data_IF_587534556008
#
_entry.id   IF_587534556008
#
_cell.length_a   1.000
_cell.length_b   1.000
_cell.length_c   1.000
_cell.angle_alpha   90.00
_cell.angle_beta   90.00
_cell.angle_gamma   90.00
#
_symmetry.space_group_name_H-M   'P 1'
#
loop_
_entity.id
_entity.type
_entity.pdbx_description
1 polymer ?
#
# COMPACT_ATOMS: atom_id res chain seq x y z
N UNK A 1 54.75 -6.07 -35.10
CA UNK A 1 55.14 -5.10 -34.05
C UNK A 1 53.40 -4.06 -33.59
N UNK A 2 53.16 -4.21 -32.50
CA UNK A 2 52.54 -3.45 -31.18
C UNK A 2 51.34 -2.47 -31.68
N UNK A 3 50.38 -2.57 -31.58
CA UNK A 3 49.36 -2.64 -30.58
C UNK A 3 48.22 -1.66 -30.12
N UNK A 4 47.21 -1.44 -29.52
CA UNK A 4 46.08 -0.52 -28.77
C UNK A 4 45.80 0.82 -29.61
N UNK A 5 44.92 1.27 -29.29
CA UNK A 5 43.42 0.61 -28.56
C UNK A 5 42.41 2.03 -28.46
N UNK A 6 40.98 1.91 -28.61
CA UNK A 6 40.06 3.00 -28.18
C UNK A 6 39.92 3.97 -29.14
N UNK A 7 38.28 4.31 -29.71
CA UNK A 7 37.13 4.44 -28.59
C UNK A 7 35.83 4.31 -29.67
N UNK A 8 34.52 3.41 -29.16
CA UNK A 8 33.50 3.56 -29.85
C UNK A 8 33.00 4.86 -29.30
N UNK A 9 32.61 5.40 -30.53
CA UNK A 9 31.38 6.63 -30.12
C UNK A 9 30.28 6.10 -31.39
N UNK A 10 29.49 4.97 -31.19
CA UNK A 10 28.09 4.67 -31.88
C UNK A 10 26.95 5.96 -31.58
N UNK A 11 27.36 6.48 -32.73
CA UNK A 11 25.65 7.55 -32.63
C UNK A 11 24.61 6.77 -32.05
N UNK A 12 24.21 7.02 -30.84
CA UNK A 12 22.84 6.11 -30.46
C UNK A 12 21.96 7.31 -31.24
N UNK A 13 21.37 6.65 -31.92
CA UNK A 13 19.97 7.09 -32.98
C UNK A 13 19.00 7.11 -31.55
N UNK A 14 18.44 8.24 -31.59
CA UNK A 14 17.02 8.86 -31.08
C UNK A 14 15.92 7.66 -31.31
N UNK A 15 15.74 6.74 -30.60
CA UNK A 15 14.82 5.42 -30.44
C UNK A 15 14.05 5.83 -29.14
N UNK A 16 13.30 6.79 -29.29
CA UNK A 16 12.37 6.51 -28.27
C UNK A 16 11.90 5.27 -27.95
N UNK A 17 12.70 4.33 -27.41
CA UNK A 17 11.88 3.55 -26.95
C UNK A 17 10.83 3.29 -25.73
N UNK A 18 9.91 3.50 -26.21
CA UNK A 18 9.07 3.49 -24.99
C UNK A 18 9.82 1.99 -24.20
N UNK A 19 9.95 2.47 -23.25
CA UNK A 19 10.22 2.24 -21.97
C UNK A 19 8.61 1.97 -21.32
N UNK A 20 8.23 0.71 -22.08
CA UNK A 20 6.63 0.53 -20.83
C UNK A 20 7.31 0.39 -19.53
N UNK A 21 7.31 1.14 -18.79
CA UNK A 21 7.56 1.18 -17.64
C UNK A 21 6.04 0.63 -16.92
N UNK A 22 5.39 -0.18 -16.85
CA UNK A 22 4.64 -1.11 -16.82
C UNK A 22 4.82 -0.68 -14.82
N UNK A 23 3.74 -0.30 -14.82
CA UNK A 23 4.24 0.36 -12.97
C UNK A 23 4.05 -1.03 -12.61
N UNK A 24 4.93 -1.90 -11.39
CA UNK A 24 5.06 -2.68 -11.03
C UNK A 24 3.69 -3.42 -9.73
N UNK A 25 3.62 -1.98 -10.10
CA UNK A 25 2.80 -1.66 -8.76
C UNK A 25 0.97 -2.08 -8.51
N UNK A 26 0.08 -2.53 -7.46
CA UNK A 26 -1.01 -3.21 -7.91
C UNK A 26 -2.24 -1.79 -8.12
N UNK A 27 -2.26 -1.33 -9.02
CA UNK A 27 -3.27 -0.47 -9.26
C UNK A 27 -5.14 -0.81 -8.81
N UNK A 28 -5.20 0.65 -8.24
CA UNK A 28 -6.97 0.35 -7.51
C UNK A 28 -7.31 1.07 -8.04
N UNK A 29 -8.87 1.00 -7.86
CA UNK A 29 -9.77 2.30 -8.04
C UNK A 29 -10.35 2.77 -6.59
N UNK A 30 -10.68 4.18 -6.36
CA UNK A 30 -11.05 4.31 -5.07
C UNK A 30 -11.69 5.66 -5.56
N UNK A 31 -12.39 5.63 -4.66
CA UNK A 31 -13.92 6.79 -4.24
C UNK A 31 -13.12 8.17 -4.37
N UNK A 32 -13.75 8.93 -5.32
CA UNK A 32 -13.08 10.53 -4.88
C UNK A 32 -13.86 11.20 -3.70
N UNK A 33 -13.20 11.02 -2.48
CA UNK A 33 -13.27 11.53 -0.99
C UNK A 33 -14.21 13.03 -1.25
N UNK A 34 -13.85 13.46 -2.21
CA UNK A 34 -15.08 15.23 -2.28
C UNK A 34 -16.04 14.84 -3.38
N UNK A 35 -16.07 13.74 -3.92
CA UNK A 35 -17.47 13.63 -4.30
C UNK A 35 -18.25 13.70 -3.30
N UNK A 36 -20.05 14.08 -3.58
CA UNK A 36 -21.18 14.22 -3.00
C UNK A 36 -21.53 12.95 -2.75
N UNK A 37 -21.68 12.42 -1.37
CA UNK A 37 -21.98 10.92 -0.63
C UNK A 37 -23.26 10.83 -1.23
N UNK A 38 -23.90 11.88 -1.92
CA UNK A 38 -25.41 10.92 -2.41
C UNK A 38 -24.90 10.47 -3.65
N UNK A 39 -24.32 10.82 -4.98
CA UNK A 39 -23.61 10.36 -6.07
C UNK A 39 -22.79 8.76 -5.84
N UNK A 40 -22.11 8.84 -4.68
CA UNK A 40 -21.57 7.70 -4.13
C UNK A 40 -22.68 6.68 -3.68
N UNK A 41 -23.06 7.11 -3.13
CA UNK A 41 -24.43 5.87 -2.68
C UNK A 41 -25.40 6.02 -3.63
N UNK A 42 -25.90 6.53 -4.81
CA UNK A 42 -26.45 6.37 -6.00
C UNK A 42 -25.40 4.84 -6.94
N UNK A 43 -24.03 5.69 -6.92
CA UNK A 43 -23.36 4.52 -7.28
C UNK A 43 -23.46 2.98 -6.99
N UNK A 44 -23.38 2.92 -5.29
CA UNK A 44 -22.97 1.69 -4.43
C UNK A 44 -24.92 1.23 -5.02
N UNK A 45 -25.72 1.45 -4.33
CA UNK A 45 -27.15 0.84 -4.71
C UNK A 45 -27.59 0.37 -6.19
N UNK A 46 -26.86 1.30 -7.55
CA UNK A 46 -27.09 1.01 -8.74
C UNK A 46 -25.92 -0.32 -8.98
N UNK A 47 -24.66 -0.70 -8.36
CA UNK A 47 -23.73 -1.44 -8.88
C UNK A 47 -24.13 -2.69 -7.27
N UNK A 48 -24.80 -2.50 -6.24
CA UNK A 48 -24.66 -3.96 -5.61
C UNK A 48 -26.61 -4.38 -5.73
N UNK A 49 -27.23 -3.64 -6.82
CA UNK A 49 -28.45 -3.75 -7.30
C UNK A 49 -28.48 -5.45 -8.42
N UNK A 50 -26.98 -5.01 -9.43
CA UNK A 50 -26.54 -5.89 -10.16
C UNK A 50 -26.35 -7.16 -9.54
N UNK A 51 -27.48 -8.13 -10.58
CA UNK A 51 -27.32 -10.31 -9.73
C UNK A 51 -25.70 -10.18 -10.03
N UNK A 52 -24.76 -9.61 -10.54
CA UNK A 52 -23.93 -10.39 -11.26
C UNK A 52 -22.56 -9.79 -9.90
N UNK A 53 -22.50 -8.67 -8.83
CA UNK A 53 -21.70 -7.71 -8.11
C UNK A 53 -21.94 -8.58 -6.84
N UNK A 54 -21.37 -8.78 -5.90
CA UNK A 54 -20.84 -9.65 -4.63
C UNK A 54 -21.10 -8.40 -3.63
N UNK A 55 -21.83 -7.33 -3.33
CA UNK A 55 -21.64 -6.57 -1.66
C UNK A 55 -21.88 -7.03 -0.34
N UNK A 56 -21.76 -8.33 -0.37
CA UNK A 56 -21.81 -9.08 0.94
C UNK A 56 -20.70 -8.40 1.95
N UNK A 57 -19.78 -8.27 1.54
CA UNK A 57 -18.25 -8.06 1.61
C UNK A 57 -18.62 -6.38 2.81
N UNK A 58 -19.43 -5.38 1.98
CA UNK A 58 -20.04 -4.17 2.51
C UNK A 58 -20.62 -4.06 3.43
N UNK A 59 -21.60 -5.19 3.60
CA UNK A 59 -22.73 -5.44 5.20
C UNK A 59 -22.02 -5.20 6.16
N UNK A 60 -23.21 -5.17 6.74
CA UNK A 60 -22.94 -5.09 8.19
C UNK A 60 -22.70 -6.98 8.54
N UNK A 61 -21.31 -6.72 9.43
CA UNK A 61 -20.80 -7.88 9.91
C UNK A 61 -19.60 -8.51 8.60
N UNK A 62 -19.52 -7.89 7.63
CA UNK A 62 -18.61 -8.31 6.39
C UNK A 62 -17.19 -7.54 6.40
N UNK A 63 -16.22 -8.85 5.60
CA UNK A 63 -14.80 -8.10 6.25
C UNK A 63 -14.48 -6.59 5.73
N UNK A 64 -15.27 -5.97 4.81
CA UNK A 64 -14.93 -4.85 4.32
C UNK A 64 -15.73 -3.68 4.54
N UNK A 65 -16.87 -4.07 5.82
CA UNK A 65 -17.51 -3.43 6.53
C UNK A 65 -16.86 -2.03 7.39
N UNK A 66 -15.68 -2.38 7.56
CA UNK A 66 -15.53 -1.25 8.45
C UNK A 66 -13.79 -0.93 7.46
N UNK A 67 -13.52 1.31 7.60
CA UNK A 67 -14.63 1.59 8.01
C UNK A 67 -15.71 2.09 7.27
N UNK A 68 -16.60 1.84 8.11
CA UNK A 68 -18.27 2.13 7.52
C UNK A 68 -18.38 3.66 7.65
N UNK A 69 -17.78 3.83 5.92
CA UNK A 69 -18.31 5.06 5.32
C UNK A 69 -18.78 5.17 4.26
N UNK A 70 -19.48 5.24 3.10
CA UNK A 70 -20.15 5.55 1.86
C UNK A 70 -18.99 5.77 0.81
N UNK A 71 -17.85 6.41 1.38
CA UNK A 71 -16.63 6.46 0.53
C UNK A 71 -16.00 5.27 0.43
N UNK A 72 -16.01 4.37 1.44
CA UNK A 72 -14.91 3.20 1.45
C UNK A 72 -15.60 2.03 1.29
N UNK A 73 -16.81 2.07 1.44
CA UNK A 73 -17.97 1.13 0.40
C UNK A 73 -17.59 1.20 -0.95
N UNK A 74 -17.88 2.74 -1.39
CA UNK A 74 -17.83 2.81 -2.71
C UNK A 74 -16.86 3.01 -3.23
N UNK A 75 -15.48 2.76 -3.02
CA UNK A 75 -14.11 2.55 -2.96
C UNK A 75 -13.89 1.18 -3.25
N UNK A 76 -14.36 -0.11 -2.65
CA UNK A 76 -14.67 -1.13 -2.52
C UNK A 76 -15.71 -1.57 -3.83
N UNK A 77 -16.55 -1.18 -4.52
CA UNK A 77 -17.56 -1.38 -5.24
C UNK A 77 -16.84 -1.08 -6.68
N UNK A 78 -16.04 0.05 -6.47
CA UNK A 78 -15.52 0.94 -7.75
C UNK A 78 -14.74 -0.43 -8.33
N UNK A 79 -13.60 -0.44 -7.00
CA UNK A 79 -12.29 -1.08 -7.54
C UNK A 79 -12.96 -2.97 -7.75
N UNK A 80 -13.66 -3.78 -7.51
CA UNK A 80 -14.48 -4.87 -7.65
C UNK A 80 -14.65 -4.62 -9.25
N UNK A 81 -15.77 -3.76 -9.69
CA UNK A 81 -16.13 -3.77 -10.40
C UNK A 81 -15.06 -3.67 -11.93
N UNK A 82 -13.77 -2.27 -11.83
CA UNK A 82 -13.01 -2.35 -12.20
C UNK A 82 -11.52 -3.43 -12.55
N UNK A 83 -11.56 -3.98 -11.35
CA UNK A 83 -10.46 -5.00 -11.77
C UNK A 83 -11.04 -6.08 -12.36
N UNK A 84 -12.70 -6.44 -12.44
CA UNK A 84 -12.66 -7.50 -13.76
C UNK A 84 -12.93 -6.61 -14.45
N UNK A 85 -13.10 -5.87 -15.28
CA UNK A 85 -13.13 -5.20 -16.59
C UNK A 85 -11.86 -4.32 -17.12
N UNK A 86 -11.22 -3.80 -16.49
CA UNK A 86 -10.37 -3.19 -16.53
C UNK A 86 -9.35 -3.63 -18.06
N UNK A 87 -9.28 -5.26 -18.68
CA UNK A 87 -8.76 -5.28 -19.94
C UNK A 87 -10.12 -5.22 -21.07
N UNK A 88 -11.05 -4.98 -20.54
CA UNK A 88 -11.89 -4.65 -21.33
C UNK A 88 -11.97 -2.97 -22.05
N UNK A 89 -11.17 -2.36 -21.29
CA UNK A 89 -10.80 -0.97 -21.81
C UNK A 89 -11.87 -0.13 -20.64
N UNK A 90 -12.60 -0.81 -19.40
CA UNK A 90 -13.39 0.21 -18.47
C UNK A 90 -12.15 0.96 -17.93
N UNK A 91 -12.29 2.04 -17.87
CA UNK A 91 -11.52 3.36 -17.12
C UNK A 91 -11.95 3.51 -15.75
N UNK A 92 -11.15 3.21 -14.88
CA UNK A 92 -11.45 3.73 -13.15
C UNK A 92 -11.82 5.35 -13.19
N UNK A 93 -12.72 5.83 -14.23
CA UNK A 93 -13.15 6.87 -14.23
C UNK A 93 -14.60 7.60 -14.81
N UNK A 94 -15.67 7.69 -13.51
CA UNK A 94 -16.69 8.27 -14.12
C UNK A 94 -16.96 9.58 -12.79
N UNK A 95 -16.13 10.22 -13.29
CA UNK A 95 -16.45 11.67 -12.05
C UNK A 95 -15.78 11.31 -10.54
N UNK A 96 -16.59 10.16 -10.05
CA UNK A 96 -16.22 9.85 -8.81
C UNK A 96 -15.18 9.02 -8.29
N UNK A 97 -14.20 8.81 -8.73
CA UNK A 97 -13.29 7.52 -8.52
C UNK A 97 -12.28 7.98 -9.44
N UNK A 98 -10.80 7.61 -8.72
CA UNK A 98 -9.41 7.65 -9.32
C UNK A 98 -8.85 6.38 -9.09
N UNK A 99 -7.83 6.52 -10.37
CA UNK A 99 -6.99 5.58 -10.22
C UNK A 99 -5.52 5.87 -9.27
N UNK A 100 -5.28 4.69 -7.62
CA UNK A 100 -4.19 4.86 -6.99
C UNK A 100 -3.15 3.82 -7.58
N UNK A 101 -1.91 3.87 -7.00
CA UNK A 101 -1.11 2.76 -7.29
C UNK A 101 -0.88 2.22 -5.44
N UNK A 102 -1.32 2.88 -4.85
CA UNK A 102 -1.03 2.93 -3.47
C UNK A 102 -2.13 1.87 -3.23
N UNK A 103 -2.71 1.01 -1.77
CA UNK A 103 -3.75 0.23 -1.17
C UNK A 103 -4.82 1.30 -0.32
N UNK A 104 -5.96 1.74 -0.42
CA UNK A 104 -6.46 2.62 0.41
C UNK A 104 -6.88 1.97 1.50
N UNK A 105 -7.09 0.36 1.90
CA UNK A 105 -7.12 -0.14 3.16
C UNK A 105 -6.02 -0.44 3.36
N UNK A 106 -4.49 -0.04 3.10
CA UNK A 106 -3.27 -0.49 3.49
C UNK A 106 -3.49 -0.11 4.99
N UNK A 107 -3.70 -1.15 6.23
CA UNK A 107 -3.53 -0.20 7.36
C UNK A 107 -1.60 -0.82 7.71
N UNK A 108 -1.16 0.26 8.39
CA UNK A 108 0.22 -0.30 8.35
C UNK A 108 0.85 -0.09 9.59
N UNK A 109 1.88 -0.48 10.31
CA UNK A 109 2.04 -0.09 11.87
C UNK A 109 3.51 0.25 11.75
N UNK A 110 3.47 1.72 12.19
CA UNK A 110 4.45 2.35 11.95
C UNK A 110 5.14 2.81 13.22
N UNK A 111 6.64 3.33 13.50
CA UNK A 111 6.97 3.86 14.81
C UNK A 111 6.52 4.90 15.09
N UNK A 112 6.24 5.36 16.59
CA UNK A 112 5.43 6.41 17.07
C UNK A 112 6.36 7.26 17.20
N UNK A 113 5.96 8.57 16.73
CA UNK A 113 7.28 9.64 16.92
C UNK A 113 7.27 10.44 18.16
N UNK A 114 6.53 10.13 19.18
CA UNK A 114 6.93 10.66 20.48
C UNK A 114 7.66 9.37 21.39
N UNK A 115 8.04 8.30 21.11
CA UNK A 115 8.29 7.49 21.21
C UNK A 115 10.13 7.43 21.23
N UNK A 116 10.63 7.39 22.56
CA UNK A 116 12.13 7.82 22.28
C UNK A 116 12.69 6.63 21.69
N UNK A 117 13.93 6.99 21.28
CA UNK A 117 14.64 6.16 20.76
C UNK A 117 15.16 4.82 21.59
N UNK A 118 15.76 4.70 22.79
CA UNK A 118 15.78 3.40 23.48
C UNK A 118 13.99 2.69 23.81
N UNK A 119 13.48 3.03 23.83
CA UNK A 119 12.02 2.35 23.51
C UNK A 119 11.45 1.83 21.98
N UNK A 120 11.94 2.49 21.11
CA UNK A 120 12.16 1.98 19.39
C UNK A 120 13.07 0.88 19.47
N UNK A 121 14.23 0.89 20.15
CA UNK A 121 15.58 -0.22 19.60
C UNK A 121 14.72 -1.23 20.76
N UNK A 122 14.01 -1.76 21.99
CA UNK A 122 13.63 -3.26 22.79
C UNK A 122 12.41 -3.38 21.77
N UNK A 123 12.12 -2.55 20.88
CA UNK A 123 10.40 -2.85 20.33
C UNK A 123 11.33 -3.31 19.12
N UNK A 124 12.42 -2.92 18.04
CA UNK A 124 12.88 -3.56 17.07
C UNK A 124 13.59 -5.22 17.53
N UNK A 125 14.32 -5.12 18.75
CA UNK A 125 14.96 -6.32 19.51
C UNK A 125 14.32 -7.13 18.96
N UNK A 126 12.87 -6.70 20.19
CA UNK A 126 11.38 -7.97 20.47
C UNK A 126 11.18 -8.55 18.76
N UNK A 127 10.63 -7.25 18.29
CA UNK A 127 9.49 -7.55 16.77
C UNK A 127 11.00 -8.61 15.83
N UNK A 128 12.26 -8.29 15.86
CA UNK A 128 12.85 -9.08 15.10
C UNK A 128 13.54 -10.45 15.48
N UNK A 129 13.84 -10.14 17.36
CA UNK A 129 13.82 -11.91 17.67
C UNK A 129 12.69 -12.02 18.25
N UNK A 130 11.85 -12.58 19.32
CA UNK A 130 10.80 -13.32 19.71
C UNK A 130 9.82 -13.33 19.25
N UNK A 131 9.58 -12.16 18.18
CA UNK A 131 8.49 -11.73 17.96
C UNK A 131 8.31 -12.51 15.86
N UNK A 132 9.48 -12.78 15.97
CA UNK A 132 9.59 -13.88 14.36
C UNK A 132 9.25 -12.68 13.29
N UNK A 133 9.42 -11.30 13.24
CA UNK A 133 9.48 -10.02 12.08
C UNK A 133 10.42 -10.69 11.01
N UNK A 134 10.98 -10.16 10.05
CA UNK A 134 11.58 -10.35 9.18
C UNK A 134 12.23 -9.13 9.17
N UNK A 135 13.13 -9.07 9.22
CA UNK A 135 14.62 -8.41 9.70
C UNK A 135 15.34 -7.97 8.76
N UNK A 136 15.50 -9.20 7.72
CA UNK A 136 16.59 -8.85 6.92
C UNK A 136 16.86 -7.67 6.31
N UNK A 137 15.70 -7.09 5.51
CA UNK A 137 16.21 -6.17 4.72
C UNK A 137 16.41 -4.55 5.87
N UNK A 138 16.61 -4.72 6.83
CA UNK A 138 16.83 -3.00 7.82
C UNK A 138 18.68 -3.69 8.37
N UNK A 139 19.14 -4.78 7.45
CA UNK A 139 21.09 -4.96 8.06
C UNK A 139 21.81 -4.30 7.14
N UNK A 140 23.03 -3.88 7.22
CA UNK A 140 23.82 -3.23 6.66
C UNK A 140 23.86 -3.70 5.12
N UNK A 141 23.69 -3.03 4.41
CA UNK A 141 23.67 -3.30 2.58
C UNK A 141 22.59 -3.85 1.99
N UNK A 142 21.41 -3.97 3.05
CA UNK A 142 19.84 -4.22 2.23
C UNK A 142 19.06 -3.43 2.08
N UNK A 143 18.05 -3.31 1.60
CA UNK A 143 17.02 -2.20 0.56
C UNK A 143 16.87 -1.36 1.62
N UNK A 144 16.39 -1.62 2.61
CA UNK A 144 15.91 -1.11 3.64
C UNK A 144 16.08 -0.27 5.17
N UNK A 145 17.89 -0.63 4.55
CA UNK A 145 18.92 -0.05 5.67
C UNK A 145 19.00 1.89 6.09
N UNK A 146 18.24 2.15 4.95
CA UNK A 146 18.77 3.55 4.46
C UNK A 146 17.22 4.25 4.46
N UNK A 147 16.74 5.22 5.51
CA UNK A 147 17.39 6.01 6.16
C UNK A 147 18.40 5.23 7.39
N UNK A 148 19.37 5.46 7.69
CA UNK A 148 19.97 4.52 9.21
C UNK A 148 20.13 4.99 10.38
N UNK A 149 18.14 5.53 10.96
CA UNK A 149 17.84 5.77 12.06
C UNK A 149 16.83 4.65 12.75
N UNK A 150 16.87 4.61 13.79
CA UNK A 150 16.18 3.59 14.96
C UNK A 150 14.51 3.98 14.72
N UNK A 151 14.02 4.94 14.44
CA UNK A 151 12.73 5.10 13.88
C UNK A 151 12.17 4.63 12.52
N UNK A 152 12.94 4.43 11.47
CA UNK A 152 12.60 3.80 10.55
C UNK A 152 12.90 2.38 10.08
N UNK A 153 13.93 2.26 11.02
CA UNK A 153 14.26 0.55 11.42
C UNK A 153 13.10 -0.26 11.83
N UNK A 154 12.33 0.87 13.28
CA UNK A 154 11.75 0.21 13.95
C UNK A 154 10.38 0.19 13.16
N UNK A 155 9.96 1.04 12.17
CA UNK A 155 8.75 1.26 11.43
C UNK A 155 9.10 -0.21 10.77
N UNK A 156 9.75 -0.33 9.75
CA UNK A 156 9.77 -1.54 9.12
C UNK A 156 9.96 -3.07 10.17
N UNK A 157 10.02 -3.34 10.56
CA UNK A 157 9.90 -4.64 11.69
C UNK A 157 8.88 -4.52 12.50
N UNK A 158 7.82 -3.71 12.96
CA UNK A 158 6.96 -3.38 13.25
C UNK A 158 5.91 -3.83 12.19
N UNK A 159 6.01 -3.28 11.20
CA UNK A 159 5.12 -3.39 9.99
C UNK A 159 5.08 -4.82 9.56
N UNK A 160 6.76 -5.35 9.58
CA UNK A 160 6.77 -7.19 9.29
C UNK A 160 6.36 -7.88 9.98
N UNK A 161 6.35 -7.55 11.13
CA UNK A 161 5.97 -8.45 12.08
C UNK A 161 4.14 -8.07 12.53
N UNK A 162 3.43 -7.40 12.48
CA UNK A 162 2.26 -6.42 12.79
C UNK A 162 1.49 -7.29 11.28
N UNK A 163 1.60 -6.84 10.33
CA UNK A 163 1.29 -7.52 8.93
C UNK A 163 1.13 -9.21 8.89
N UNK A 164 2.08 -10.06 9.49
CA UNK A 164 2.47 -11.40 9.19
C UNK A 164 1.19 -11.81 10.61
N UNK A 165 0.89 -11.15 11.74
CA UNK A 165 -0.07 -11.59 12.66
C UNK A 165 -1.02 -11.07 13.05
N UNK A 166 -1.45 -9.97 12.50
CA UNK A 166 -2.76 -9.08 12.55
C UNK A 166 -3.84 -10.40 12.34
N UNK A 167 -3.56 -10.95 11.68
CA UNK A 167 -5.16 -12.16 11.33
C UNK A 167 -5.37 -12.64 12.93
N UNK A 168 -4.14 -12.95 13.79
CA UNK A 168 -4.33 -14.23 14.52
C UNK A 168 -4.43 -13.02 16.15
N UNK A 169 -4.46 -11.57 16.31
CA UNK A 169 -5.20 -10.58 17.26
C UNK A 169 -3.79 -9.81 17.69
N UNK A 170 -2.71 -9.76 16.48
CA UNK A 170 -1.30 -8.91 16.87
C UNK A 170 -1.91 -7.63 16.71
N UNK A 171 -1.28 -6.87 18.20
CA UNK A 171 -2.02 -5.64 18.15
C UNK A 171 -0.44 -4.30 17.29
N UNK A 172 -0.54 -3.26 17.00
CA UNK A 172 0.22 -2.39 16.90
C UNK A 172 0.57 -1.44 17.73
N UNK A 173 1.11 -1.88 18.86
CA UNK A 173 1.48 -1.10 19.90
C UNK A 173 2.85 -1.01 20.51
N UNK A 174 3.65 -1.93 20.16
CA UNK A 174 4.61 -2.64 21.00
C UNK A 174 5.16 -1.43 22.23
N UNK A 175 3.94 -1.83 23.39
CA UNK A 175 4.19 -0.63 24.87
C UNK A 175 4.72 0.25 24.32
N UNK A 176 3.94 1.25 23.51
CA UNK A 176 3.63 2.21 23.25
C UNK A 176 4.48 3.13 21.75
N UNK A 177 5.47 1.95 21.42
CA UNK A 177 6.48 2.11 20.51
C UNK A 177 6.26 2.43 19.25
N UNK A 178 4.60 1.96 18.77
CA UNK A 178 4.32 1.67 17.35
C UNK A 178 3.20 2.35 17.54
N UNK A 179 2.59 2.60 16.52
CA UNK A 179 1.06 3.35 15.95
C UNK A 179 0.21 2.98 14.28
N UNK A 180 -0.70 2.40 14.90
CA UNK A 180 -1.62 2.61 13.20
C UNK A 180 -1.63 3.10 12.46
N UNK A 181 -1.52 3.27 11.20
CA UNK A 181 -1.43 4.37 10.30
C UNK A 181 -2.60 4.00 8.99
N UNK A 182 -3.67 4.82 8.37
CA UNK A 182 -4.04 4.10 7.28
C UNK A 182 -3.43 4.59 5.81
N UNK A 183 -2.50 5.41 5.93
CA UNK A 183 -2.01 5.67 4.47
C UNK A 183 -0.66 5.65 4.83
N UNK A 184 -0.07 4.91 3.38
CA UNK A 184 1.49 4.12 3.31
C UNK A 184 1.99 5.26 3.49
N UNK A 185 3.45 4.96 4.11
CA UNK A 185 4.50 5.70 4.63
C UNK A 185 5.11 5.93 3.83
N UNK A 186 5.65 5.02 2.78
CA UNK A 186 6.47 5.05 1.79
C UNK A 186 6.51 6.25 0.51
N UNK A 187 4.69 6.64 0.46
CA UNK A 187 4.39 7.69 -0.13
C UNK A 187 4.58 9.38 0.55
N UNK A 188 5.08 10.40 0.23
CA UNK A 188 5.09 11.53 1.30
C UNK A 188 3.72 12.43 0.66
#
# INVERSE_FOLDING_TARGET
MASHGSVVFAMVTLLCIFINFKSSYAEWCVANPHAKVSDLQESIDSTCGHRYVDCSAIQPNGPCYEPNTIVDHASYVFNLEWQKHKKEGVICDFGLAFRVEVDPNGQWCISNSNASDDVLQKGIDWACGAGGADCSAIQPNQPCFVPNTVADHASYAFNSYWQKNKKQGATCDFSGAAQQVSNDPTTP
#
